data_IF_048548109345
#
_entry.id   IF_048548109345
#
_cell.length_a   1.000
_cell.length_b   1.000
_cell.length_c   1.000
_cell.angle_alpha   90.00
_cell.angle_beta   90.00
_cell.angle_gamma   90.00
#
_symmetry.space_group_name_H-M   'P 1'
#
loop_
_entity.id
_entity.type
_entity.pdbx_description
1 polymer ?
#
# COMPACT_ATOMS: atom_id res chain seq x y z
N UNK A 1 -52.67 38.75 -8.60
CA UNK A 1 -52.44 37.59 -8.56
C UNK A 1 -51.81 36.73 -8.17
N UNK A 2 -51.40 36.25 -7.17
CA UNK A 2 -51.61 35.22 -6.60
C UNK A 2 -50.68 34.12 -6.45
N UNK A 3 -49.68 34.49 -5.78
CA UNK A 3 -49.84 33.24 -4.88
C UNK A 3 -48.70 31.60 -5.26
N UNK A 4 -47.60 31.68 -4.41
CA UNK A 4 -47.32 30.38 -3.40
C UNK A 4 -47.03 28.76 -4.41
N UNK A 5 -45.97 28.89 -4.53
CA UNK A 5 -45.78 26.82 -4.16
C UNK A 5 -44.65 27.21 -3.45
N UNK A 6 -43.98 26.86 -2.05
CA UNK A 6 -43.25 26.19 -1.75
C UNK A 6 -42.99 24.50 -1.98
N UNK A 7 -42.18 24.05 -2.27
CA UNK A 7 -41.78 22.77 -2.26
C UNK A 7 -40.83 22.00 -1.25
N UNK A 8 -40.82 22.00 -0.37
CA UNK A 8 -40.41 21.65 1.36
C UNK A 8 -39.85 20.33 0.35
N UNK A 9 -38.25 20.19 0.04
CA UNK A 9 -37.69 18.54 0.25
C UNK A 9 -36.89 18.50 1.50
N UNK A 10 -37.83 17.58 2.31
CA UNK A 10 -37.74 16.76 3.12
C UNK A 10 -36.29 15.98 3.42
N UNK A 11 -35.36 16.47 4.69
CA UNK A 11 -34.23 15.48 4.59
C UNK A 11 -34.54 13.87 5.39
N UNK A 12 -34.16 12.72 4.75
CA UNK A 12 -34.46 11.81 5.11
C UNK A 12 -32.72 11.65 5.73
N UNK A 13 -33.27 11.44 7.03
CA UNK A 13 -32.02 10.85 7.99
C UNK A 13 -32.04 9.62 8.01
N UNK A 14 -30.82 9.60 7.70
CA UNK A 14 -30.52 7.76 7.52
C UNK A 14 -30.26 7.21 8.88
N UNK A 15 -30.69 6.65 10.08
CA UNK A 15 -30.07 6.51 11.00
C UNK A 15 -29.88 4.96 11.09
N UNK A 16 -28.72 4.61 10.76
CA UNK A 16 -28.62 3.49 10.97
C UNK A 16 -28.06 2.90 12.07
N UNK A 17 -29.16 2.16 12.73
CA UNK A 17 -29.38 1.79 14.33
C UNK A 17 -28.57 0.20 14.38
N UNK A 18 -27.24 0.48 15.08
CA UNK A 18 -26.43 -0.66 15.03
C UNK A 18 -27.29 -1.71 16.16
N UNK A 19 -27.58 -2.85 16.47
CA UNK A 19 -28.38 -3.35 17.37
C UNK A 19 -27.20 -4.50 17.62
N UNK A 20 -26.99 -4.70 19.38
CA UNK A 20 -25.81 -5.23 19.64
C UNK A 20 -26.77 -5.96 20.52
N UNK A 21 -26.68 -7.31 19.95
CA UNK A 21 -27.44 -8.42 20.90
C UNK A 21 -26.26 -8.58 22.20
N UNK A 22 -26.78 -8.52 23.45
CA UNK A 22 -25.74 -9.12 24.42
C UNK A 22 -26.50 -10.36 24.59
N UNK A 23 -25.60 -11.59 23.85
CA UNK A 23 -26.02 -13.00 24.59
C UNK A 23 -25.51 -12.92 26.28
N UNK A 24 -26.80 -12.99 26.94
CA UNK A 24 -26.84 -13.49 28.58
C UNK A 24 -26.71 -14.95 28.58
N UNK A 25 -25.23 -15.20 28.34
CA UNK A 25 -25.21 -16.81 29.55
C UNK A 25 -25.38 -17.22 30.76
N UNK A 26 -26.78 -17.63 31.00
CA UNK A 26 -26.78 -18.11 32.15
C UNK A 26 -26.54 -19.48 32.45
N UNK A 27 -25.55 -20.11 33.40
CA UNK A 27 -25.05 -20.87 34.01
C UNK A 27 -25.71 -21.01 34.72
N UNK A 28 -26.24 -22.33 34.55
CA UNK A 28 -27.09 -23.26 35.56
C UNK A 28 -25.82 -24.52 36.09
N UNK A 29 -25.80 -24.24 37.48
CA UNK A 29 -25.12 -24.96 38.40
C UNK A 29 -25.93 -26.37 38.54
N UNK A 30 -25.63 -27.42 38.13
CA UNK A 30 -26.32 -28.86 38.17
C UNK A 30 -24.61 -29.41 38.07
N UNK A 31 -24.81 -29.88 39.61
CA UNK A 31 -24.28 -30.96 40.09
C UNK A 31 -24.37 -32.37 39.88
N UNK A 32 -23.94 -32.80 38.96
CA UNK A 32 -23.94 -34.49 39.37
C UNK A 32 -22.44 -34.84 39.13
N UNK A 33 -22.09 -35.37 40.54
CA UNK A 33 -21.15 -36.23 40.80
C UNK A 33 -20.92 -37.41 39.95
N UNK A 34 -20.31 -37.60 38.78
CA UNK A 34 -20.01 -39.19 38.21
C UNK A 34 -18.44 -39.46 38.77
N UNK A 35 -18.12 -40.26 39.95
CA UNK A 35 -17.18 -41.14 40.12
C UNK A 35 -16.57 -42.12 38.87
N UNK A 36 -16.01 -41.16 37.38
CA UNK A 36 -15.51 -42.27 36.64
C UNK A 36 -13.98 -42.05 36.74
N UNK A 37 -13.43 -43.42 36.87
CA UNK A 37 -11.56 -43.47 37.09
C UNK A 37 -11.37 -42.57 36.07
N UNK A 38 -10.74 -41.49 35.77
CA UNK A 38 -9.53 -40.88 34.81
C UNK A 38 -8.70 -42.07 34.64
N UNK A 39 -8.45 -43.05 33.85
CA UNK A 39 -7.39 -43.61 32.54
C UNK A 39 -6.83 -42.80 32.20
N UNK A 40 -5.93 -42.06 33.10
CA UNK A 40 -4.66 -41.18 32.13
C UNK A 40 -3.64 -42.56 31.50
N UNK A 41 -4.13 -42.25 30.09
CA UNK A 41 -2.75 -42.75 29.35
C UNK A 41 -2.24 -41.71 29.02
N UNK A 42 -1.09 -42.25 30.37
CA UNK A 42 0.34 -41.34 29.72
C UNK A 42 0.48 -41.93 28.66
N UNK A 43 0.18 -41.11 27.21
CA UNK A 43 0.70 -41.18 26.40
C UNK A 43 2.41 -40.77 26.26
N UNK A 44 3.09 -41.41 26.64
CA UNK A 44 4.45 -40.81 26.20
C UNK A 44 4.93 -40.54 25.19
N UNK A 45 4.38 -39.94 24.59
CA UNK A 45 4.38 -39.47 22.58
C UNK A 45 5.76 -38.83 22.97
N UNK A 46 6.43 -38.76 22.22
CA UNK A 46 7.72 -37.92 22.25
C UNK A 46 7.11 -36.24 21.67
N UNK A 47 7.14 -35.42 22.63
CA UNK A 47 6.82 -34.01 22.02
C UNK A 47 7.65 -33.35 21.14
N UNK A 48 6.99 -33.17 19.74
CA UNK A 48 7.69 -32.88 18.67
C UNK A 48 7.76 -31.31 19.50
N UNK A 49 9.09 -30.55 19.18
CA UNK A 49 9.82 -29.63 19.02
C UNK A 49 10.69 -28.69 18.28
N UNK A 50 10.54 -29.19 17.17
CA UNK A 50 11.71 -29.08 16.01
C UNK A 50 10.71 -27.70 15.16
N UNK A 51 11.32 -27.02 14.22
CA UNK A 51 10.19 -25.94 14.14
C UNK A 51 10.25 -26.46 12.84
N UNK A 52 8.76 -26.04 11.76
CA UNK A 52 8.57 -26.16 10.29
C UNK A 52 9.47 -25.22 9.68
N UNK A 53 9.99 -25.45 8.26
CA UNK A 53 10.66 -24.79 7.77
C UNK A 53 10.39 -24.57 6.39
N UNK A 54 10.71 -23.73 5.07
CA UNK A 54 10.58 -23.48 4.03
C UNK A 54 11.59 -24.94 3.53
N UNK A 55 11.63 -25.56 2.38
CA UNK A 55 12.51 -26.48 2.21
C UNK A 55 13.57 -26.20 1.49
N UNK A 56 14.95 -26.39 1.88
CA UNK A 56 15.91 -26.46 1.03
C UNK A 56 16.21 -27.01 0.24
N UNK A 57 15.91 -28.39 0.17
CA UNK A 57 16.40 -29.42 -0.82
C UNK A 57 15.50 -30.04 -1.05
N UNK A 58 15.03 -29.47 -2.51
CA UNK A 58 14.23 -30.32 -3.17
C UNK A 58 14.19 -29.89 -4.71
N UNK A 59 15.54 -31.25 -5.05
CA UNK A 59 16.04 -31.60 -6.05
C UNK A 59 16.67 -30.15 -6.56
N UNK A 60 16.56 -30.13 -7.70
CA UNK A 60 17.67 -28.25 -8.31
C UNK A 60 16.84 -27.07 -8.95
N UNK A 61 15.86 -26.98 -7.75
CA UNK A 61 14.97 -25.65 -7.81
C UNK A 61 15.60 -25.02 -6.20
N UNK A 62 15.52 -23.78 -6.29
CA UNK A 62 15.80 -22.87 -5.51
C UNK A 62 13.93 -22.55 -4.97
N UNK A 63 14.11 -22.14 -3.44
CA UNK A 63 12.96 -21.38 -3.18
C UNK A 63 12.77 -20.76 -3.47
N UNK A 64 11.47 -20.03 -3.81
CA UNK A 64 10.87 -18.83 -4.80
C UNK A 64 11.12 -17.47 -3.43
N UNK A 65 10.68 -18.25 -2.35
CA UNK A 65 10.81 -16.92 -1.09
C UNK A 65 12.30 -16.18 -1.24
N UNK A 66 13.26 -17.51 -1.85
CA UNK A 66 14.97 -17.23 -1.35
C UNK A 66 15.43 -15.62 -2.21
N UNK A 67 14.43 -15.56 -3.20
CA UNK A 67 14.69 -14.57 -4.31
C UNK A 67 13.54 -13.40 -4.39
N UNK A 68 13.73 -12.33 -4.84
CA UNK A 68 12.98 -11.04 -4.95
C UNK A 68 12.20 -11.47 -5.97
N UNK A 69 10.66 -11.44 -5.60
CA UNK A 69 9.45 -11.61 -7.08
C UNK A 69 8.95 -10.01 -7.66
N UNK A 70 8.79 -10.30 -8.80
CA UNK A 70 8.37 -9.30 -10.06
C UNK A 70 7.33 -9.69 -10.24
N UNK A 71 6.58 -8.42 -10.33
CA UNK A 71 5.10 -8.50 -10.37
C UNK A 71 4.81 -7.43 -10.96
N UNK A 72 3.56 -7.07 -12.23
CA UNK A 72 3.15 -5.95 -12.76
C UNK A 72 2.18 -5.82 -12.22
N UNK A 73 1.59 -4.77 -12.02
CA UNK A 73 0.51 -3.92 -11.65
C UNK A 73 -0.95 -4.58 -13.19
N UNK A 74 -2.66 -5.25 -12.18
CA UNK A 74 -2.97 -5.43 -13.44
C UNK A 74 -2.69 -7.08 -13.56
N UNK A 75 -1.84 -7.96 -12.96
CA UNK A 75 -1.80 -8.86 -13.52
C UNK A 75 -1.66 -10.08 -12.36
N UNK A 76 -1.92 -11.50 -12.36
CA UNK A 76 -1.56 -12.62 -11.45
C UNK A 76 -0.63 -12.86 -11.47
N UNK A 77 0.25 -13.24 -10.01
CA UNK A 77 1.17 -13.71 -10.01
C UNK A 77 1.43 -14.95 -8.66
N UNK A 78 1.92 -16.06 -9.23
CA UNK A 78 1.23 -17.45 -8.76
C UNK A 78 2.77 -17.64 -7.74
N UNK A 79 2.40 -17.47 -6.44
CA UNK A 79 3.81 -17.76 -5.27
C UNK A 79 3.86 -19.63 -5.25
N UNK A 80 4.87 -20.36 -4.93
CA UNK A 80 4.89 -21.49 -4.96
C UNK A 80 6.46 -21.66 -4.03
N UNK A 81 5.51 -22.62 -2.91
CA UNK A 81 7.25 -23.03 -2.43
C UNK A 81 6.17 -24.33 -2.22
N UNK A 82 7.91 -25.24 -0.74
CA UNK A 82 7.74 -26.57 -0.88
C UNK A 82 8.22 -26.26 0.59
N UNK A 83 7.13 -26.86 2.08
CA UNK A 83 7.20 -26.59 3.29
C UNK A 83 7.58 -27.96 3.76
N UNK A 84 8.69 -27.58 5.06
CA UNK A 84 8.78 -29.37 5.13
C UNK A 84 8.90 -29.04 6.99
N UNK A 85 9.07 -30.32 7.78
CA UNK A 85 8.77 -30.66 8.68
C UNK A 85 9.37 -31.99 9.37
N UNK A 86 9.80 -32.52 10.92
CA UNK A 86 10.30 -33.25 11.02
C UNK A 86 9.19 -34.27 11.16
N UNK A 87 7.91 -33.99 11.60
CA UNK A 87 6.69 -35.15 11.77
C UNK A 87 5.86 -34.58 11.16
N UNK A 88 4.59 -33.38 11.17
CA UNK A 88 3.81 -33.24 10.55
C UNK A 88 3.29 -31.47 10.32
N UNK A 89 3.49 -31.35 9.10
CA UNK A 89 2.74 -29.84 9.19
C UNK A 89 1.45 -29.87 9.22
N UNK A 90 0.99 -28.22 9.72
CA UNK A 90 -0.44 -28.21 9.86
C UNK A 90 -0.70 -27.07 8.83
N UNK A 91 0.06 -25.67 8.65
CA UNK A 91 -0.90 -24.53 8.54
C UNK A 91 0.64 -23.79 7.33
N UNK A 92 0.17 -23.17 6.32
CA UNK A 92 1.27 -22.07 6.43
C UNK A 92 0.00 -20.47 5.95
N UNK A 93 0.52 -19.54 6.48
CA UNK A 93 0.00 -18.01 6.71
C UNK A 93 1.08 -17.43 5.67
N UNK A 94 0.16 -16.81 4.77
CA UNK A 94 0.88 -15.89 3.84
C UNK A 94 0.18 -14.36 4.01
N UNK A 95 1.38 -13.14 4.41
CA UNK A 95 0.75 -12.15 4.54
C UNK A 95 1.41 -11.19 3.55
N UNK A 96 0.51 -10.37 2.74
CA UNK A 96 1.39 -9.80 1.79
C UNK A 96 0.63 -8.53 1.90
N UNK A 97 1.72 -6.71 2.90
CA UNK A 97 1.36 -5.94 2.63
C UNK A 97 2.67 -4.94 1.94
N UNK A 98 1.90 -3.99 2.00
CA UNK A 98 3.00 -2.78 1.76
C UNK A 98 4.23 -2.63 2.66
N UNK A 99 5.43 -2.59 2.19
CA UNK A 99 6.65 -2.60 2.90
C UNK A 99 6.99 -1.13 3.64
N UNK A 100 6.38 -0.33 3.02
CA UNK A 100 6.57 0.81 3.46
C UNK A 100 5.41 1.50 4.52
N UNK A 101 4.65 0.71 5.54
CA UNK A 101 3.99 0.51 6.38
C UNK A 101 4.88 0.35 7.55
N UNK A 102 6.27 -0.30 7.11
CA UNK A 102 6.72 -0.30 8.08
C UNK A 102 8.19 0.43 8.18
N UNK A 103 8.58 0.97 8.63
CA UNK A 103 9.89 2.16 9.02
C UNK A 103 10.71 0.94 8.78
N UNK A 104 11.36 0.13 7.83
CA UNK A 104 12.43 0.27 7.42
C UNK A 104 13.38 0.95 8.23
N UNK A 105 14.41 1.08 8.98
CA UNK A 105 15.33 1.43 10.28
C UNK A 105 16.32 1.05 8.72
N UNK A 106 16.75 2.38 8.26
CA UNK A 106 18.09 3.11 7.60
C UNK A 106 18.18 2.14 5.95
N UNK A 107 17.48 2.75 5.25
CA UNK A 107 18.22 2.50 3.80
C UNK A 107 18.10 4.39 3.40
N UNK A 108 18.95 4.96 3.29
CA UNK A 108 19.23 6.66 3.07
C UNK A 108 19.20 6.59 1.28
N UNK A 109 17.22 6.29 1.51
CA UNK A 109 17.05 6.67 0.10
C UNK A 109 17.21 8.49 -0.29
N UNK A 110 18.96 8.90 -0.18
CA UNK A 110 18.67 10.01 -0.83
C UNK A 110 18.65 10.42 -2.16
N UNK A 111 17.32 10.95 -2.72
CA UNK A 111 17.20 11.46 -3.75
C UNK A 111 15.33 10.80 -3.81
N UNK A 112 14.46 11.88 -3.38
CA UNK A 112 12.80 12.46 -3.82
C UNK A 112 12.46 11.77 -4.97
N UNK A 113 12.00 11.20 -4.71
CA UNK A 113 10.58 10.34 -4.67
C UNK A 113 10.43 8.88 -4.33
N UNK A 114 9.08 9.54 -3.22
CA UNK A 114 8.76 8.19 -2.68
C UNK A 114 6.79 8.28 -3.59
N UNK A 115 7.07 7.45 -4.51
CA UNK A 115 5.88 6.92 -4.96
C UNK A 115 5.18 5.93 -3.89
N UNK A 116 4.39 6.94 -3.07
CA UNK A 116 3.06 6.51 -2.31
C UNK A 116 2.15 5.42 -3.03
N UNK A 117 2.48 3.99 -2.66
CA UNK A 117 1.13 3.41 -3.45
C UNK A 117 -0.11 4.24 -2.79
N UNK A 118 -0.98 4.28 -3.99
CA UNK A 118 -2.18 5.26 -3.51
C UNK A 118 -3.28 4.05 -2.90
N UNK A 119 -2.59 2.36 -2.99
CA UNK A 119 -3.72 1.41 -2.69
C UNK A 119 -3.68 0.91 -1.40
N UNK A 120 -4.55 0.65 -1.04
CA UNK A 120 -4.55 -0.41 0.48
C UNK A 120 -4.73 -1.72 -0.01
N UNK A 121 -3.97 -2.60 -0.71
CA UNK A 121 -3.86 -3.72 -0.65
C UNK A 121 -3.29 -4.18 -0.01
N UNK A 122 -3.88 -5.62 0.62
CA UNK A 122 -3.27 -6.68 1.67
C UNK A 122 -3.81 -7.75 1.32
N UNK A 123 -3.27 -9.10 1.69
CA UNK A 123 -3.69 -10.20 1.56
C UNK A 123 -2.98 -11.06 2.50
N UNK A 124 -4.08 -10.91 3.40
CA UNK A 124 -3.95 -12.77 5.01
C UNK A 124 -4.92 -13.58 4.28
N UNK A 125 -4.02 -14.83 4.31
CA UNK A 125 -4.43 -15.94 3.48
C UNK A 125 -3.89 -17.03 4.67
N UNK A 126 -4.60 -17.87 4.80
CA UNK A 126 -4.06 -19.27 5.46
C UNK A 126 -4.03 -20.74 4.58
N UNK A 127 -3.34 -21.77 4.55
CA UNK A 127 -3.46 -22.98 3.61
C UNK A 127 -3.26 -24.05 5.11
N UNK A 128 -4.02 -25.25 4.63
CA UNK A 128 -3.83 -26.57 5.57
C UNK A 128 -2.70 -27.13 5.26
N UNK A 129 -1.67 -27.36 5.60
CA UNK A 129 -0.85 -28.38 5.50
C UNK A 129 -0.96 -29.79 5.84
N UNK A 130 -0.38 -30.71 4.90
CA UNK A 130 -0.07 -31.98 5.68
C UNK A 130 0.90 -32.58 5.60
N UNK A 131 1.57 -33.74 6.37
CA UNK A 131 2.43 -34.41 5.94
C UNK A 131 4.28 -33.84 6.39
N UNK A 132 5.29 -34.47 6.18
CA UNK A 132 6.46 -33.76 6.45
C UNK A 132 7.16 -33.08 5.21
N UNK A 133 6.23 -32.93 3.89
CA UNK A 133 6.81 -31.78 3.00
C UNK A 133 5.51 -31.77 2.57
N UNK A 134 4.94 -30.92 2.15
CA UNK A 134 3.89 -29.85 1.66
C UNK A 134 4.44 -28.81 0.88
N UNK A 135 3.81 -28.70 -0.56
CA UNK A 135 3.83 -27.83 -1.79
C UNK A 135 2.34 -27.16 -1.11
N UNK A 136 2.50 -25.30 -1.30
CA UNK A 136 1.77 -24.67 -0.96
C UNK A 136 1.81 -23.21 -2.56
N UNK A 137 0.49 -22.81 -2.59
CA UNK A 137 0.61 -21.40 -3.47
C UNK A 137 -0.19 -20.97 -3.44
N UNK A 138 -0.17 -19.33 -3.43
CA UNK A 138 -1.07 -18.50 -3.21
C UNK A 138 -0.88 -17.70 -4.68
N UNK A 139 -2.19 -17.21 -5.42
CA UNK A 139 -2.41 -16.97 -6.38
C UNK A 139 -2.72 -15.16 -5.92
N UNK A 140 -2.14 -14.35 -6.33
CA UNK A 140 -2.31 -13.01 -5.96
C UNK A 140 -2.70 -12.36 -7.30
N UNK A 141 -4.18 -11.40 -7.11
CA UNK A 141 -4.18 -10.86 -8.04
C UNK A 141 -4.13 -9.00 -7.98
N UNK A 142 -2.91 -8.71 -8.31
CA UNK A 142 -2.30 -7.31 -8.46
C UNK A 142 -3.09 -6.08 -8.97
N UNK A 143 -3.69 -5.45 -8.03
CA UNK A 143 -4.15 -4.30 -8.41
C UNK A 143 -3.83 -3.62 -9.23
N UNK A 144 -4.64 -2.98 -10.53
CA UNK A 144 -4.16 -1.86 -11.28
C UNK A 144 -3.76 -0.58 -10.78
N UNK A 145 -3.80 -0.23 -9.53
CA UNK A 145 -2.78 0.85 -8.60
C UNK A 145 -1.84 0.27 -7.48
N UNK A 146 -1.51 -0.87 -7.74
CA UNK A 146 -0.33 -1.36 -7.11
C UNK A 146 1.07 -0.91 -7.29
N UNK A 147 1.92 -0.65 -6.92
CA UNK A 147 2.83 -0.58 -7.26
C UNK A 147 4.31 -0.34 -6.26
N UNK A 148 5.51 -0.20 -6.33
CA UNK A 148 6.34 -0.43 -5.25
C UNK A 148 7.20 -1.67 -4.52
N UNK A 149 7.51 -1.92 -3.12
CA UNK A 149 7.88 -2.52 -3.16
C UNK A 149 7.04 -3.48 -1.96
N UNK A 150 6.41 -4.64 -1.84
CA UNK A 150 5.52 -5.32 -1.08
C UNK A 150 6.49 -6.44 -0.13
N UNK A 151 6.20 -6.25 1.13
CA UNK A 151 6.65 -7.44 1.72
C UNK A 151 5.49 -8.64 1.43
N UNK A 152 5.97 -9.98 1.60
CA UNK A 152 5.80 -11.56 1.42
C UNK A 152 6.26 -11.62 2.31
N UNK A 153 5.69 -11.84 3.68
CA UNK A 153 5.56 -12.70 4.80
C UNK A 153 4.70 -14.06 4.90
N UNK A 154 5.81 -14.85 5.74
CA UNK A 154 5.20 -16.42 5.46
C UNK A 154 5.85 -17.22 6.92
N UNK A 155 4.58 -17.06 7.27
CA UNK A 155 4.70 -18.06 8.71
C UNK A 155 4.14 -19.80 8.50
N UNK A 156 4.72 -20.25 9.50
CA UNK A 156 4.67 -21.72 9.18
C UNK A 156 4.16 -22.55 10.49
N UNK A 157 3.31 -23.58 10.75
CA UNK A 157 2.59 -23.94 11.97
C UNK A 157 2.75 -25.68 11.88
N UNK A 158 3.39 -26.44 12.95
CA UNK A 158 3.24 -28.01 12.78
C UNK A 158 1.67 -28.59 13.45
N UNK A 159 2.18 -29.65 13.56
CA UNK A 159 0.43 -30.17 14.10
C UNK A 159 1.03 -30.00 15.70
N UNK A 160 2.26 -29.60 16.03
CA UNK A 160 2.45 -30.19 17.52
C UNK A 160 1.98 -28.57 17.68
N UNK A 161 2.00 -27.43 17.57
CA UNK A 161 1.70 -25.92 17.49
C UNK A 161 2.79 -24.92 17.46
N UNK A 162 4.18 -25.64 17.31
CA UNK A 162 5.38 -25.02 17.11
C UNK A 162 4.78 -24.12 15.34
N UNK A 163 5.94 -23.42 16.20
CA UNK A 163 5.72 -21.90 14.53
C UNK A 163 7.18 -21.64 14.02
N UNK A 164 7.19 -22.18 12.99
CA UNK A 164 8.86 -21.89 12.23
C UNK A 164 9.15 -20.52 12.48
N UNK A 165 10.25 -20.16 12.36
CA UNK A 165 10.30 -18.35 12.19
C UNK A 165 9.90 -17.99 10.97
N UNK A 166 9.47 -16.62 10.66
CA UNK A 166 8.77 -16.12 9.20
C UNK A 166 9.79 -15.80 8.65
N UNK A 167 9.60 -16.04 7.41
CA UNK A 167 10.39 -15.89 5.81
C UNK A 167 9.77 -14.73 5.49
N UNK A 168 10.65 -13.88 5.23
CA UNK A 168 9.96 -12.53 4.98
C UNK A 168 11.04 -12.09 3.37
N UNK A 169 10.19 -12.16 2.15
CA UNK A 169 10.83 -11.81 1.04
C UNK A 169 9.78 -10.72 0.44
N UNK A 170 10.52 -9.69 -0.28
CA UNK A 170 9.69 -8.44 -1.26
C UNK A 170 9.74 -8.94 -2.56
N UNK A 171 8.21 -8.13 -2.80
CA UNK A 171 7.87 -8.13 -4.09
C UNK A 171 7.98 -6.84 -4.69
N UNK A 172 8.61 -6.74 -5.79
CA UNK A 172 8.62 -5.43 -6.77
C UNK A 172 7.39 -5.32 -7.28
N UNK A 173 6.90 -4.23 -7.32
CA UNK A 173 5.36 -4.50 -8.97
C UNK A 173 5.93 -3.14 -9.41
N UNK A 174 5.95 -3.33 -10.78
CA UNK A 174 6.01 -2.45 -11.65
C UNK A 174 4.51 -1.69 -12.15
N UNK A 175 4.38 -0.17 -12.34
CA UNK A 175 3.07 -0.36 -13.08
C UNK A 175 3.21 0.92 -14.20
N UNK A 176 2.54 0.38 -15.22
CA UNK A 176 3.20 0.96 -16.38
C UNK A 176 1.77 1.49 -16.97
N UNK A 177 0.88 2.08 -15.74
CA UNK A 177 -0.69 2.19 -15.81
C UNK A 177 -0.42 3.43 -15.12
N UNK A 178 0.50 3.95 -14.76
CA UNK A 178 0.55 5.41 -13.79
C UNK A 178 0.81 6.82 -14.89
N UNK A 179 -0.38 7.90 -14.83
CA UNK A 179 0.14 8.89 -15.17
C UNK A 179 1.38 9.16 -15.15
N UNK A 180 1.89 9.93 -16.48
CA UNK A 180 3.72 10.54 -16.08
C UNK A 180 3.45 11.60 -15.76
N UNK A 181 4.09 12.82 -15.27
CA UNK A 181 4.31 14.20 -14.82
C UNK A 181 5.53 14.12 -15.40
N UNK A 182 5.78 15.11 -16.14
CA UNK A 182 7.11 15.57 -16.58
C UNK A 182 6.93 17.07 -16.56
N UNK A 183 8.07 17.97 -15.78
CA UNK A 183 8.05 19.54 -15.30
C UNK A 183 9.73 19.62 -16.60
N UNK A 184 9.06 20.16 -17.95
CA UNK A 184 10.00 20.74 -18.59
C UNK A 184 11.16 21.77 -18.14
N UNK A 185 10.73 22.71 -17.60
CA UNK A 185 11.67 24.04 -17.36
C UNK A 185 10.39 25.08 -16.02
N UNK A 186 11.58 25.36 -15.21
CA UNK A 186 10.93 26.33 -14.38
C UNK A 186 11.64 27.56 -14.46
N UNK A 187 10.55 29.25 -14.73
CA UNK A 187 11.45 30.33 -15.47
C UNK A 187 12.25 29.86 -16.40
N UNK A 188 11.91 29.20 -17.81
CA UNK A 188 12.69 28.89 -18.41
C UNK A 188 14.00 27.86 -18.02
N UNK A 189 14.21 27.45 -17.15
CA UNK A 189 15.37 26.37 -16.69
C UNK A 189 14.94 24.94 -16.72
N UNK A 190 15.44 24.50 -17.15
CA UNK A 190 15.45 22.30 -16.70
C UNK A 190 15.47 22.10 -15.85
N UNK A 191 14.78 21.79 -14.99
CA UNK A 191 14.95 21.24 -13.47
C UNK A 191 15.68 19.94 -13.76
N UNK A 192 16.31 19.60 -14.40
CA UNK A 192 17.38 18.38 -14.59
C UNK A 192 18.85 18.60 -14.49
N UNK A 193 19.27 20.11 -14.65
CA UNK A 193 20.29 20.96 -14.50
C UNK A 193 20.33 21.55 -13.22
N UNK A 194 19.38 21.43 -12.59
CA UNK A 194 19.98 21.98 -10.82
C UNK A 194 20.88 21.28 -10.35
N UNK A 195 21.67 21.96 -9.84
CA UNK A 195 22.82 21.31 -8.51
C UNK A 195 22.21 21.46 -7.20
N UNK A 196 21.10 21.77 -7.22
CA UNK A 196 20.65 22.00 -5.21
C UNK A 196 19.21 22.22 -5.39
N UNK A 197 18.20 22.57 -4.64
CA UNK A 197 17.18 22.77 -4.49
C UNK A 197 17.06 24.26 -5.09
N UNK A 198 15.72 24.96 -5.55
CA UNK A 198 15.48 25.86 -6.58
C UNK A 198 15.09 26.60 -4.78
N UNK A 199 15.79 28.21 -4.90
CA UNK A 199 15.25 29.27 -4.00
C UNK A 199 14.10 30.28 -4.92
N UNK A 200 13.38 30.52 -4.25
CA UNK A 200 12.05 31.03 -4.56
C UNK A 200 11.91 32.62 -3.74
N UNK A 201 11.78 33.51 -3.92
CA UNK A 201 11.40 34.79 -3.05
C UNK A 201 9.68 34.57 -3.26
N UNK A 202 9.53 35.05 -1.46
CA UNK A 202 7.90 36.17 -1.33
C UNK A 202 7.62 37.07 -2.77
N UNK A 203 6.91 37.03 -3.05
CA UNK A 203 6.08 37.63 -3.60
C UNK A 203 6.25 37.94 -5.02
N UNK A 204 7.20 36.66 -5.65
CA UNK A 204 7.78 36.49 -6.61
C UNK A 204 6.61 35.80 -8.03
N UNK A 205 6.47 35.91 -9.21
CA UNK A 205 6.12 35.18 -10.04
C UNK A 205 6.95 33.71 -10.45
N UNK A 206 6.39 33.05 -10.62
CA UNK A 206 6.99 31.63 -11.48
C UNK A 206 6.81 31.33 -12.55
N UNK A 207 6.86 30.57 -13.41
CA UNK A 207 6.62 30.26 -14.77
C UNK A 207 6.87 28.63 -14.80
N UNK A 208 5.98 27.72 -14.44
CA UNK A 208 6.11 25.78 -15.18
C UNK A 208 5.59 25.59 -16.08
N UNK A 209 6.42 24.67 -16.68
CA UNK A 209 6.33 24.78 -17.95
C UNK A 209 6.38 23.16 -17.94
N UNK A 210 5.68 21.71 -18.87
CA UNK A 210 5.53 20.59 -18.90
C UNK A 210 4.52 19.64 -19.84
N UNK A 211 4.20 18.68 -19.28
CA UNK A 211 3.29 17.87 -19.72
C UNK A 211 2.57 16.72 -18.50
N UNK A 212 1.68 16.17 -18.59
CA UNK A 212 0.89 14.91 -18.19
C UNK A 212 0.34 14.07 -19.29
N UNK A 213 0.76 13.09 -19.05
CA UNK A 213 0.00 12.03 -20.14
C UNK A 213 0.20 10.74 -19.74
N UNK A 214 -0.90 10.05 -20.16
CA UNK A 214 -1.33 8.65 -19.53
C UNK A 214 -2.06 7.80 -20.88
N UNK A 215 -1.96 6.96 -21.29
CA UNK A 215 -2.71 6.08 -22.40
C UNK A 215 -4.12 5.52 -21.71
N UNK A 216 -4.33 5.91 -20.58
CA UNK A 216 -5.96 5.68 -20.28
C UNK A 216 -6.92 6.71 -20.52
N UNK A 217 -6.09 8.36 -20.87
CA UNK A 217 -6.27 9.16 -19.96
C UNK A 217 -6.55 9.72 -18.58
N UNK A 218 -5.36 11.22 -19.04
CA UNK A 218 -5.55 11.59 -17.34
C UNK A 218 -7.33 13.02 -17.24
N UNK A 219 -7.58 12.58 -16.25
CA UNK A 219 -8.78 13.14 -15.75
C UNK A 219 -9.02 14.42 -14.40
N UNK A 220 -7.38 13.73 -14.03
CA UNK A 220 -7.32 15.18 -13.05
C UNK A 220 -5.78 15.50 -12.93
N UNK A 221 -5.14 16.43 -12.44
CA UNK A 221 -4.01 17.07 -12.96
C UNK A 221 -3.98 18.33 -11.77
N UNK A 222 -3.21 18.32 -11.15
CA UNK A 222 -2.86 19.57 -10.00
C UNK A 222 -1.03 19.84 -9.91
N UNK A 223 -1.25 21.21 -9.46
CA UNK A 223 0.53 21.38 -9.07
C UNK A 223 0.19 22.10 -8.14
N UNK A 224 0.60 21.78 -6.88
CA UNK A 224 0.58 22.69 -5.52
C UNK A 224 1.75 23.05 -4.73
N UNK A 225 1.94 24.14 -3.64
CA UNK A 225 3.00 24.42 -3.14
C UNK A 225 2.90 24.54 -1.90
N UNK A 226 3.39 23.57 -1.15
CA UNK A 226 3.25 22.93 0.11
C UNK A 226 4.24 23.10 0.92
N UNK A 227 3.78 23.88 2.11
CA UNK A 227 4.62 24.16 3.33
C UNK A 227 5.14 22.90 4.16
N UNK A 228 6.56 22.50 4.04
CA UNK A 228 6.37 21.04 4.50
C UNK A 228 6.50 21.19 6.36
N UNK A 229 6.56 22.26 7.11
CA UNK A 229 6.22 22.49 8.24
C UNK A 229 4.88 22.26 9.02
N UNK A 230 3.90 22.25 8.48
CA UNK A 230 2.23 21.92 8.56
C UNK A 230 1.69 21.55 7.31
N UNK A 231 2.10 21.13 6.51
CA UNK A 231 1.18 21.01 5.40
C UNK A 231 0.50 21.63 4.45
N UNK A 232 0.77 22.91 4.95
CA UNK A 232 -0.38 23.99 4.18
C UNK A 232 0.16 24.29 2.81
N UNK A 233 -0.98 23.96 1.70
CA UNK A 233 -1.01 24.52 0.62
C UNK A 233 -0.53 25.95 0.56
N UNK A 234 0.13 26.37 -0.01
CA UNK A 234 0.17 28.12 -0.36
C UNK A 234 -0.27 28.48 -1.65
N UNK A 235 -0.60 27.23 -2.18
CA UNK A 235 -1.39 27.54 -3.46
C UNK A 235 -1.69 26.21 -4.58
N UNK A 236 -2.70 26.02 -5.19
CA UNK A 236 -2.93 24.90 -5.91
C UNK A 236 -3.38 25.12 -7.29
N UNK A 237 -2.83 24.50 -8.32
CA UNK A 237 -3.64 24.45 -9.80
C UNK A 237 -4.06 23.90 -10.60
N UNK A 238 -5.19 23.77 -11.05
CA UNK A 238 -5.87 22.58 -11.14
C UNK A 238 -5.39 22.64 -13.12
N UNK A 239 -5.14 21.77 -13.78
CA UNK A 239 -4.68 21.50 -14.99
C UNK A 239 -5.82 21.45 -15.94
N UNK A 240 -7.02 20.96 -15.22
CA UNK A 240 -7.90 20.63 -16.01
C UNK A 240 -8.38 19.40 -17.49
N UNK A 241 -7.47 18.89 -17.41
CA UNK A 241 -7.29 17.55 -18.37
C UNK A 241 -8.19 17.50 -19.27
N UNK A 242 -9.67 17.14 -18.46
CA UNK A 242 -10.59 16.77 -19.58
C UNK A 242 -10.46 15.49 -19.94
N UNK A 243 -9.87 14.63 -19.63
CA UNK A 243 -9.58 13.01 -20.20
C UNK A 243 -8.70 12.64 -21.32
N UNK A 244 -7.35 13.57 -21.91
CA UNK A 244 -6.94 13.82 -22.85
C UNK A 244 -5.88 13.06 -22.39
N UNK A 245 -5.07 12.31 -23.55
CA UNK A 245 -3.97 11.23 -23.11
C UNK A 245 -2.67 12.13 -23.10
N UNK A 246 -2.79 13.57 -23.60
CA UNK A 246 -1.52 14.03 -23.43
C UNK A 246 -2.05 15.65 -23.31
N UNK A 247 -1.56 16.20 -21.97
CA UNK A 247 -1.48 17.94 -21.69
C UNK A 247 -0.35 18.37 -21.57
N UNK A 248 -0.35 19.31 -22.52
CA UNK A 248 0.82 20.35 -22.26
C UNK A 248 0.52 21.59 -21.67
N UNK A 249 0.91 22.08 -20.64
CA UNK A 249 0.84 23.20 -19.78
C UNK A 249 1.71 24.05 -19.92
N UNK A 250 1.28 25.38 -19.34
CA UNK A 250 2.51 26.45 -19.18
C UNK A 250 1.28 27.05 -17.94
N UNK A 251 1.83 27.27 -16.69
CA UNK A 251 1.21 28.04 -15.50
C UNK A 251 2.08 29.18 -14.95
N UNK A 252 1.41 30.19 -14.38
CA UNK A 252 2.09 31.09 -13.81
C UNK A 252 1.75 31.27 -12.63
N UNK A 253 2.48 31.05 -11.68
CA UNK A 253 2.02 30.93 -10.16
C UNK A 253 3.05 32.44 -9.42
N UNK A 254 2.36 32.41 -8.52
CA UNK A 254 2.77 33.72 -7.72
C UNK A 254 2.72 33.15 -6.27
N UNK A 255 4.26 32.64 -5.76
CA UNK A 255 4.30 32.79 -4.76
C UNK A 255 3.78 34.21 -3.49
N UNK A 256 2.87 33.79 -2.16
CA UNK A 256 2.70 35.40 -1.48
C UNK A 256 3.62 36.03 -1.00
N UNK A 257 3.25 37.45 -0.75
CA UNK A 257 4.18 37.79 0.06
C UNK A 257 4.25 37.99 0.85
N UNK A 258 3.22 37.53 1.66
CA UNK A 258 2.69 37.20 3.40
C UNK A 258 3.55 35.34 3.51
N UNK A 259 3.67 34.83 2.81
CA UNK A 259 4.20 33.53 2.47
C UNK A 259 5.27 33.47 3.40
N UNK A 260 5.51 32.54 4.81
CA UNK A 260 6.26 31.67 5.47
C UNK A 260 7.66 31.80 4.82
N UNK A 261 8.85 32.10 5.08
CA UNK A 261 9.97 31.15 4.63
C UNK A 261 10.39 29.99 5.22
N UNK A 262 10.97 29.23 4.42
CA UNK A 262 11.53 28.06 4.86
C UNK A 262 11.16 26.59 3.43
N UNK A 263 11.38 25.32 3.95
CA UNK A 263 11.29 24.46 3.01
C UNK A 263 9.92 24.45 3.13
N UNK A 264 9.85 24.44 1.74
CA UNK A 264 8.18 24.03 0.48
C UNK A 264 8.29 22.62 -0.18
N UNK A 265 7.55 22.21 -0.28
CA UNK A 265 7.54 21.00 -1.03
C UNK A 265 6.46 21.29 -2.95
N UNK A 266 7.27 21.45 -3.92
CA UNK A 266 6.09 21.20 -5.23
C UNK A 266 5.59 20.33 -5.53
N UNK A 267 4.33 20.10 -5.54
CA UNK A 267 4.11 18.78 -5.36
C UNK A 267 3.42 18.95 -6.58
N UNK A 268 3.43 17.36 -7.88
CA UNK A 268 2.14 17.14 -9.01
C UNK A 268 1.94 16.03 -9.03
N UNK A 269 -0.01 16.31 -9.26
CA UNK A 269 -0.55 15.08 -8.70
C UNK A 269 -1.13 14.58 -9.90
N UNK A 270 -1.17 13.47 -10.59
CA UNK A 270 -2.77 13.05 -11.79
C UNK A 270 -2.92 12.10 -11.41
N UNK A 271 -4.27 11.78 -11.93
CA UNK A 271 -5.20 10.51 -12.01
C UNK A 271 -5.81 10.30 -13.30
N UNK A 272 -5.80 8.71 -13.63
CA UNK A 272 -5.99 8.22 -15.42
C UNK A 272 -7.30 8.31 -14.78
N UNK A 273 -7.94 7.77 -16.12
CA UNK A 273 -9.52 7.39 -16.51
C UNK A 273 -9.90 5.95 -15.16
N UNK A 274 -8.56 4.97 -15.43
CA UNK A 274 -8.69 3.98 -14.65
C UNK A 274 -8.72 4.05 -12.58
N UNK A 275 -8.25 5.52 -12.45
CA UNK A 275 -8.30 5.60 -11.63
C UNK A 275 -6.93 5.87 -10.62
N UNK A 276 -6.03 5.21 -11.09
CA UNK A 276 -4.32 5.00 -11.24
C UNK A 276 -4.08 6.63 -10.62
N UNK A 277 -2.97 6.82 -10.01
CA UNK A 277 -2.89 7.94 -8.99
C UNK A 277 -1.48 7.93 -8.84
N UNK A 278 -0.65 9.01 -9.54
CA UNK A 278 0.48 9.54 -9.33
C UNK A 278 0.86 11.13 -8.39
N UNK A 279 1.98 11.17 -7.50
CA UNK A 279 2.24 11.89 -7.15
C UNK A 279 3.82 11.81 -7.43
N UNK A 280 4.47 13.36 -7.83
CA UNK A 280 5.72 13.61 -7.99
C UNK A 280 6.18 15.04 -7.25
N UNK A 281 7.47 15.65 -7.01
CA UNK A 281 7.75 17.08 -6.96
C UNK A 281 8.90 16.92 -6.39
N UNK A 282 9.40 18.28 -5.68
CA UNK A 282 10.80 18.84 -5.40
C UNK A 282 10.33 19.57 -4.04
N UNK A 283 11.44 19.24 -3.48
CA UNK A 283 11.73 20.74 -2.38
C UNK A 283 12.40 21.76 -3.17
N UNK A 284 11.82 22.99 -2.01
CA UNK A 284 12.13 24.47 -2.30
C UNK A 284 12.29 24.90 -1.42
N UNK A 285 13.34 25.93 -1.29
CA UNK A 285 13.13 26.87 -0.14
C UNK A 285 12.66 28.08 -1.15
N UNK A 286 11.75 28.93 0.62
CA UNK A 286 11.19 30.24 -0.08
C UNK A 286 11.67 31.04 0.98
N UNK A 287 12.34 31.98 0.27
CA UNK A 287 13.04 33.55 1.23
C UNK A 287 11.91 34.89 0.83
#
# INVERSE_FOLDING_TARGET
MDASQLHHFGEAKNQNQITIYRMNFSISNSLMSLSGAAILFASCGKTDTELPTVCTELGSETSVLADEIEAIAGTTVTITDVFCDNEELSEVRWDIHNAADHAHEEGESDEGFVLHSGTEWEVLETTSLTGTSNASSIALEIPLTARGVWDVVVSLVDEAGNAGPDVVTQMHIENEHLPEFTLSEVDGVDPGTWTGEPEWSTGSSITLSGMVKDADGVVEAFISLVREEDETAIWELNLEPNDVMELQFIVDAVIPADAQTGEYHLEMTATDAAGNAMETGFHVEVE
#
